data_IF_720198202201
#
_entry.id   IF_720198202201
#
_cell.length_a   1.000
_cell.length_b   1.000
_cell.length_c   1.000
_cell.angle_alpha   90.00
_cell.angle_beta   90.00
_cell.angle_gamma   90.00
#
_symmetry.space_group_name_H-M   'P 1'
#
loop_
_entity.id
_entity.type
_entity.pdbx_description
1 polymer ?
#
# COMPACT_ATOMS: atom_id res chain seq x y z
N UNK A 1 -6.45 17.58 -8.95
CA UNK A 1 -7.35 16.89 -9.43
C UNK A 1 -8.06 15.32 -9.97
N UNK A 2 -6.74 15.22 -11.14
CA UNK A 2 -6.59 13.90 -11.98
C UNK A 2 -6.65 12.74 -10.28
N UNK A 3 -5.54 12.80 -9.79
CA UNK A 3 -5.93 11.59 -8.83
C UNK A 3 -6.52 11.61 -7.76
N UNK A 4 -7.88 12.49 -7.63
CA UNK A 4 -8.72 11.90 -6.93
C UNK A 4 -9.86 11.39 -7.47
N UNK A 5 -9.90 11.65 -8.91
CA UNK A 5 -10.92 11.67 -9.96
C UNK A 5 -10.78 9.87 -10.48
N UNK A 6 -9.85 9.31 -9.96
CA UNK A 6 -9.16 7.37 -9.48
C UNK A 6 -9.86 6.47 -9.10
N UNK A 7 -10.52 7.60 -7.47
CA UNK A 7 -10.99 7.18 -6.43
C UNK A 7 -12.47 6.64 -6.48
N UNK A 8 -13.09 5.84 -6.01
CA UNK A 8 -14.84 5.79 -6.06
C UNK A 8 -15.02 6.56 -4.91
N UNK A 9 -14.20 6.68 -3.99
CA UNK A 9 -14.53 7.53 -2.69
C UNK A 9 -13.10 8.38 -2.17
N UNK A 10 -13.98 9.80 -2.29
CA UNK A 10 -12.35 10.44 -1.54
C UNK A 10 -13.14 11.53 -0.73
N UNK A 11 -12.41 11.14 1.10
CA UNK A 11 -12.14 11.62 1.98
C UNK A 11 -11.68 12.67 2.32
N UNK A 12 -12.11 13.75 3.02
CA UNK A 12 -11.25 14.64 3.70
C UNK A 12 -10.71 14.31 4.69
N UNK A 13 -9.30 14.89 4.75
CA UNK A 13 -7.87 14.22 6.07
C UNK A 13 -8.35 14.24 7.28
N UNK A 14 -9.82 15.66 7.44
CA UNK A 14 -10.50 15.37 9.19
C UNK A 14 -11.33 15.15 9.08
N UNK A 15 -11.99 13.99 8.24
CA UNK A 15 -13.26 13.70 8.18
C UNK A 15 -13.64 12.62 9.18
N UNK A 16 -13.37 12.81 10.67
CA UNK A 16 -13.38 11.22 11.41
C UNK A 16 -14.57 10.62 11.32
N UNK A 17 -15.59 10.97 10.98
CA UNK A 17 -16.80 10.36 10.61
C UNK A 17 -17.08 9.71 9.68
N UNK A 18 -15.95 9.97 8.47
CA UNK A 18 -16.02 8.94 7.43
C UNK A 18 -16.18 7.11 7.93
N UNK A 19 -16.52 6.40 7.35
CA UNK A 19 -17.32 4.93 7.87
C UNK A 19 -15.59 4.07 7.36
N UNK A 20 -14.64 4.80 7.12
CA UNK A 20 -13.32 3.90 7.23
C UNK A 20 -12.82 4.02 8.63
N UNK A 21 -12.80 5.01 9.15
CA UNK A 21 -12.90 5.19 10.79
C UNK A 21 -13.36 4.17 11.63
N UNK A 22 -13.98 3.22 11.52
CA UNK A 22 -14.74 2.14 12.15
C UNK A 22 -14.83 0.77 11.66
N UNK A 23 -14.46 0.07 12.61
CA UNK A 23 -13.92 -1.19 12.10
C UNK A 23 -14.80 -2.28 11.79
N UNK A 24 -16.35 -1.95 11.58
CA UNK A 24 -17.58 -2.62 11.19
C UNK A 24 -17.57 -2.40 9.48
N UNK A 25 -16.68 -0.94 8.91
CA UNK A 25 -16.80 -1.09 7.70
C UNK A 25 -15.38 -2.06 7.05
N UNK A 26 -15.59 -2.80 6.20
CA UNK A 26 -15.05 -3.73 5.23
C UNK A 26 -14.54 -3.13 4.63
N UNK A 27 -13.09 -3.66 4.77
CA UNK A 27 -12.00 -3.67 3.70
C UNK A 27 -10.73 -4.53 3.85
N UNK A 28 -10.61 -4.66 2.38
CA UNK A 28 -9.04 -5.97 2.40
C UNK A 28 -8.19 -4.86 3.24
N UNK A 29 -7.66 -4.20 3.29
CA UNK A 29 -7.07 -3.47 4.01
C UNK A 29 -6.52 -1.92 3.39
N UNK A 30 -4.89 -1.31 3.53
CA UNK A 30 -4.85 -0.16 3.74
C UNK A 30 -2.96 -0.39 2.92
N UNK A 31 -2.96 0.61 1.99
CA UNK A 31 -1.61 1.01 1.79
C UNK A 31 -1.88 2.33 1.76
N UNK A 32 -0.66 3.06 2.39
CA UNK A 32 -0.24 4.68 2.81
C UNK A 32 0.92 4.48 1.32
N UNK A 33 0.48 5.42 0.53
CA UNK A 33 1.81 5.44 -0.39
C UNK A 33 1.40 7.39 -0.95
N UNK A 34 3.18 8.07 -0.25
CA UNK A 34 3.83 7.67 0.36
C UNK A 34 3.49 7.55 1.48
N UNK A 35 4.14 7.10 2.35
CA UNK A 35 4.31 6.98 3.88
C UNK A 35 5.51 8.10 4.68
N UNK A 36 4.62 9.33 4.98
CA UNK A 36 6.02 9.91 5.92
C UNK A 36 6.22 9.07 7.44
N UNK A 37 7.50 9.77 7.86
CA UNK A 37 7.90 9.38 9.11
C UNK A 37 7.18 10.21 9.67
N UNK A 38 6.43 11.12 9.36
CA UNK A 38 5.57 11.71 10.85
C UNK A 38 4.08 10.42 10.85
N UNK A 39 3.58 10.04 9.96
CA UNK A 39 2.43 9.79 9.83
C UNK A 39 2.57 8.07 10.54
N UNK A 40 3.72 7.61 10.12
CA UNK A 40 4.72 6.00 10.39
C UNK A 40 4.82 6.25 11.97
N UNK A 41 5.25 7.31 12.60
CA UNK A 41 5.14 7.34 14.03
C UNK A 41 3.57 7.94 14.65
N UNK A 42 2.90 8.42 14.23
CA UNK A 42 1.24 8.62 14.23
C UNK A 42 0.95 7.17 14.70
N UNK A 43 1.08 6.23 13.41
CA UNK A 43 0.41 5.14 13.45
C UNK A 43 0.97 4.12 15.01
N UNK A 44 2.13 3.90 14.54
CA UNK A 44 3.38 3.40 15.54
C UNK A 44 2.66 3.64 17.20
N UNK A 45 2.06 5.01 17.26
CA UNK A 45 1.79 5.39 18.74
C UNK A 45 0.91 5.28 19.39
N UNK A 46 -0.07 4.88 18.02
CA UNK A 46 -1.74 5.14 18.39
C UNK A 46 -2.46 6.70 18.21
N UNK A 47 -1.58 7.69 17.67
CA UNK A 47 -1.86 8.79 18.08
C UNK A 47 -2.94 9.19 16.61
N UNK A 48 -3.89 9.31 16.59
CA UNK A 48 -5.05 9.33 15.66
C UNK A 48 -5.90 10.84 15.08
N UNK A 49 -4.84 11.63 14.82
CA UNK A 49 -4.82 13.08 14.34
C UNK A 49 -5.82 13.24 13.34
N UNK A 50 -5.58 12.20 12.28
CA UNK A 50 -6.06 12.27 10.94
C UNK A 50 -7.14 11.19 10.59
N UNK A 51 -7.44 11.58 9.85
CA UNK A 51 -8.86 10.17 9.25
C UNK A 51 -7.65 8.82 8.65
N UNK A 52 -6.70 9.61 7.92
CA UNK A 52 -5.39 8.55 7.62
C UNK A 52 -4.54 7.58 8.68
N UNK A 53 -4.38 8.04 9.93
CA UNK A 53 -3.76 7.61 10.65
C UNK A 53 -4.88 6.80 11.74
N UNK A 54 -6.31 7.51 11.95
CA UNK A 54 -7.67 6.46 11.98
C UNK A 54 -7.83 5.29 11.55
N UNK A 55 -8.27 5.37 10.45
CA UNK A 55 -7.67 4.51 9.46
C UNK A 55 -7.29 2.87 9.46
N UNK A 56 -5.66 3.88 9.86
CA UNK A 56 -4.90 2.49 9.81
C UNK A 56 -4.46 2.06 10.77
N UNK A 57 -5.02 2.48 12.61
CA UNK A 57 -5.22 2.40 13.45
C UNK A 57 -6.51 0.90 13.34
N UNK A 58 -7.47 1.48 12.52
CA UNK A 58 -8.12 0.85 12.68
C UNK A 58 -8.07 -1.03 11.84
N UNK A 59 -7.33 -0.78 10.52
CA UNK A 59 -6.61 -1.41 9.63
C UNK A 59 -6.01 -2.78 11.16
N UNK A 60 -5.26 -2.44 11.56
CA UNK A 60 -3.87 -2.73 12.51
C UNK A 60 -5.25 -3.87 13.61
N UNK A 61 -5.74 -3.01 14.54
CA UNK A 61 -6.92 -3.40 14.87
C UNK A 61 -7.70 -4.97 14.84
N UNK A 62 -7.99 -4.35 13.64
CA UNK A 62 -9.22 -5.48 13.13
C UNK A 62 -8.10 -6.69 12.38
N UNK A 63 -7.02 -6.62 12.07
CA UNK A 63 -6.01 -7.61 11.81
C UNK A 63 -5.94 -7.72 10.46
N UNK A 64 -6.15 -6.78 9.41
CA UNK A 64 -6.29 -6.43 8.37
C UNK A 64 -5.05 -6.05 7.64
N UNK A 65 -4.30 -6.36 6.18
CA UNK A 65 -3.15 -6.09 5.91
C UNK A 65 -3.28 -4.44 5.80
N UNK A 66 -2.37 -4.06 6.41
CA UNK A 66 -1.77 -2.70 6.64
C UNK A 66 -0.30 -2.84 5.67
N UNK A 67 -0.31 -1.69 4.57
CA UNK A 67 1.22 -1.77 4.00
C UNK A 67 1.54 0.22 4.17
N UNK A 68 2.77 -0.02 4.31
CA UNK A 68 3.19 1.59 4.63
C UNK A 68 4.60 1.45 3.66
N UNK A 69 4.44 2.27 2.88
CA UNK A 69 5.83 2.46 1.53
C UNK A 69 6.18 3.85 2.03
N UNK A 70 7.13 3.79 2.99
CA UNK A 70 8.14 4.54 3.67
C UNK A 70 9.10 5.14 2.83
N UNK A 71 8.54 6.48 2.48
CA UNK A 71 9.53 7.16 1.39
C UNK A 71 10.36 8.19 2.65
N UNK A 72 12.17 7.64 2.95
CA UNK A 72 12.27 8.75 3.94
C UNK A 72 14.07 8.09 3.85
N UNK A 73 14.82 8.83 3.73
CA UNK A 73 16.09 8.97 3.63
C UNK A 73 17.01 10.00 4.27
N UNK A 74 18.44 9.99 4.41
CA UNK A 74 18.24 8.84 5.48
C UNK A 74 17.91 8.61 6.27
N UNK A 75 17.87 7.50 6.79
CA UNK A 75 17.73 6.70 8.24
C UNK A 75 17.99 6.83 9.57
N UNK A 76 17.57 7.50 10.31
CA UNK A 76 18.64 7.61 11.91
C UNK A 76 17.64 6.04 13.05
N UNK A 77 17.96 6.06 13.77
CA UNK A 77 17.92 4.66 14.97
C UNK A 77 16.58 5.16 15.46
N UNK A 78 15.66 6.39 15.17
CA UNK A 78 14.26 6.17 15.52
C UNK A 78 13.59 5.49 14.43
N UNK A 79 13.88 5.54 13.29
CA UNK A 79 12.82 5.35 12.26
C UNK A 79 13.32 4.17 11.87
N UNK A 80 14.16 3.63 12.32
CA UNK A 80 14.17 2.28 12.32
C UNK A 80 13.62 0.84 13.64
N UNK A 81 13.85 1.90 14.67
CA UNK A 81 12.84 1.52 15.63
C UNK A 81 11.13 1.39 15.51
N UNK A 82 10.65 2.16 15.26
CA UNK A 82 9.72 3.01 14.81
C UNK A 82 8.33 1.89 13.34
N UNK A 83 9.56 1.51 12.53
CA UNK A 83 9.41 0.78 11.48
C UNK A 83 9.43 -1.11 12.21
N UNK A 84 10.40 -1.32 13.13
CA UNK A 84 10.51 -2.48 13.95
C UNK A 84 9.01 -2.91 14.44
N UNK A 85 8.65 -1.59 15.54
CA UNK A 85 7.12 -1.81 16.35
C UNK A 85 5.95 -2.34 15.65
N UNK A 86 6.38 -1.13 13.97
CA UNK A 86 4.77 -1.31 13.34
C UNK A 86 4.86 -3.01 12.84
N UNK A 87 6.31 -3.28 12.48
CA UNK A 87 6.31 -4.90 11.93
C UNK A 87 6.04 -5.87 12.54
N UNK A 88 6.46 -5.89 14.30
CA UNK A 88 5.90 -5.86 15.43
C UNK A 88 4.26 -6.46 15.31
N UNK A 89 3.80 -5.05 15.26
CA UNK A 89 2.38 -5.05 15.35
C UNK A 89 1.52 -5.50 14.23
N UNK A 90 2.58 -5.75 13.09
CA UNK A 90 1.66 -6.90 11.97
C UNK A 90 1.84 -5.68 10.82
N UNK A 91 1.95 -4.83 10.52
CA UNK A 91 2.39 -3.72 9.23
C UNK A 91 3.34 -4.45 8.57
N UNK A 92 3.11 -3.73 7.04
CA UNK A 92 4.17 -4.49 6.33
C UNK A 92 4.70 -2.94 5.80
N UNK A 93 6.02 -3.25 6.30
CA UNK A 93 6.93 -1.97 5.56
C UNK A 93 7.35 -2.33 4.48
N UNK A 94 7.20 -1.49 3.21
CA UNK A 94 7.31 -1.75 2.01
C UNK A 94 7.71 0.00 1.76
N UNK A 95 9.33 0.07 1.77
CA UNK A 95 10.05 1.28 0.92
C UNK A 95 9.60 1.07 -0.64
N UNK A 96 9.43 2.46 -1.57
CA UNK A 96 9.75 2.27 -2.46
C UNK A 96 11.17 1.74 -3.28
N UNK A 97 11.70 0.78 -3.37
CA UNK A 97 13.05 0.77 -3.64
C UNK A 97 13.44 0.02 -4.92
N UNK A 98 13.64 0.63 -6.01
CA UNK A 98 13.75 0.22 -7.15
C UNK A 98 14.60 -0.93 -7.35
N UNK A 99 13.73 -2.05 -8.12
CA UNK A 99 14.57 -3.31 -8.56
C UNK A 99 14.92 -3.52 -9.74
N UNK A 100 16.01 -3.08 -9.57
CA UNK A 100 17.17 -3.12 -10.85
C UNK A 100 17.27 -4.22 -11.78
N UNK A 101 17.13 -5.46 -10.71
CA UNK A 101 16.76 -6.97 -11.41
C UNK A 101 16.00 -7.33 -12.39
N UNK A 102 15.08 -6.02 -12.62
CA UNK A 102 13.62 -6.12 -13.08
C UNK A 102 14.10 -5.73 -14.80
N UNK A 103 15.08 -5.05 -14.67
CA UNK A 103 15.70 -4.47 -15.87
C UNK A 103 14.89 -2.96 -16.48
N UNK A 104 14.15 -1.99 -15.63
CA UNK A 104 13.34 -1.52 -16.19
C UNK A 104 13.13 -0.60 -17.30
N UNK A 105 12.97 -0.46 -18.39
CA UNK A 105 13.04 0.15 -19.71
C UNK A 105 12.67 1.89 -19.27
N UNK A 106 11.71 2.22 -18.01
CA UNK A 106 11.21 3.48 -18.21
C UNK A 106 11.31 3.97 -16.54
N UNK A 107 10.99 5.33 -16.21
CA UNK A 107 10.75 5.52 -14.62
C UNK A 107 9.42 4.73 -14.19
N UNK A 108 8.52 5.07 -15.51
CA UNK A 108 6.91 4.12 -15.52
C UNK A 108 7.09 2.67 -15.04
N UNK A 109 8.02 2.11 -15.89
CA UNK A 109 7.97 0.54 -15.55
C UNK A 109 8.42 0.42 -14.28
N UNK A 110 9.62 1.24 -13.55
CA UNK A 110 10.39 1.41 -12.05
C UNK A 110 9.32 1.14 -10.92
N UNK A 111 7.74 2.18 -10.99
CA UNK A 111 7.21 2.61 -10.33
C UNK A 111 5.94 1.77 -10.23
N UNK A 112 5.59 0.91 -11.68
CA UNK A 112 4.79 -0.35 -11.96
C UNK A 112 5.32 -1.70 -11.41
N UNK A 113 6.80 -1.74 -10.79
CA UNK A 113 7.26 -3.04 -10.35
C UNK A 113 7.09 -2.42 -8.92
N UNK A 114 7.35 -1.53 -8.32
CA UNK A 114 7.10 -1.38 -6.56
C UNK A 114 5.96 -1.42 -6.37
N UNK A 115 4.77 -0.63 -7.44
CA UNK A 115 3.27 -0.47 -6.80
C UNK A 115 2.46 -2.27 -6.94
N UNK A 116 2.79 -2.85 -8.20
CA UNK A 116 2.39 -4.40 -8.02
C UNK A 116 2.99 -5.16 -7.23
N UNK A 117 4.47 -5.14 -6.70
CA UNK A 117 4.72 -5.82 -5.58
C UNK A 117 4.26 -5.43 -4.49
N UNK A 118 3.38 -4.50 -4.09
CA UNK A 118 2.84 -3.89 -3.04
C UNK A 118 1.16 -4.44 -3.24
N UNK A 119 0.89 -4.59 -4.32
CA UNK A 119 -0.80 -5.00 -4.61
C UNK A 119 -0.22 -6.38 -4.37
N UNK A 120 0.69 -7.29 -4.54
CA UNK A 120 0.39 -8.91 -4.24
C UNK A 120 -0.28 -9.12 -3.05
N UNK A 121 0.71 -8.13 -2.02
CA UNK A 121 0.73 -8.34 -0.67
C UNK A 121 -0.86 -8.35 -0.42
N UNK A 122 -2.24 -8.11 -0.96
CA UNK A 122 -3.47 -8.07 -0.94
C UNK A 122 -4.11 -9.14 -1.85
N UNK A 123 -3.09 -9.70 -2.74
CA UNK A 123 -3.46 -11.12 -3.72
C UNK A 123 -3.99 -9.92 -4.82
N UNK A 124 -3.81 -8.91 -5.41
CA UNK A 124 -4.28 -8.33 -6.71
C UNK A 124 -3.00 -8.61 -7.47
N UNK A 125 -3.04 -9.29 -8.69
CA UNK A 125 -2.12 -9.10 -9.88
C UNK A 125 -2.61 -8.29 -10.53
N UNK A 126 -1.78 -6.88 -10.19
CA UNK A 126 -1.61 -6.13 -11.38
C UNK A 126 -1.59 -6.39 -12.81
N UNK A 127 -0.51 -7.45 -13.38
CA UNK A 127 0.26 -7.94 -14.57
C UNK A 127 1.34 -6.42 -14.71
N UNK A 128 2.00 -6.23 -13.78
CA UNK A 128 3.26 -4.98 -14.10
C UNK A 128 4.45 -5.45 -13.31
N UNK A 129 4.45 -7.07 -12.62
CA UNK A 129 5.48 -7.28 -11.87
C UNK A 129 5.89 -8.85 -12.62
N UNK A 130 7.11 -8.06 -12.84
CA UNK A 130 8.92 -8.74 -13.67
C UNK A 130 9.02 -9.98 -12.19
N UNK A 131 8.57 -11.32 -12.10
CA UNK A 131 9.22 -11.87 -11.40
C UNK A 131 10.27 -12.83 -11.65
N UNK A 132 11.12 -13.18 -10.40
CA UNK A 132 12.08 -13.53 -10.28
C UNK A 132 12.50 -14.71 -10.92
N UNK A 133 13.09 -15.64 -12.17
CA UNK A 133 12.89 -16.42 -12.43
C UNK A 133 11.62 -16.73 -14.03
N UNK A 134 11.11 -15.36 -14.20
CA UNK A 134 10.40 -15.95 -15.38
C UNK A 134 11.45 -15.23 -16.24
N UNK A 135 11.53 -16.07 -17.64
CA UNK A 135 12.06 -15.87 -18.88
C UNK A 135 11.67 -14.10 -19.45
N UNK A 136 12.60 -13.39 -19.87
CA UNK A 136 12.09 -11.93 -20.16
C UNK A 136 11.04 -12.28 -21.47
N UNK A 137 9.68 -11.51 -21.47
CA UNK A 137 8.75 -11.40 -22.77
C UNK A 137 9.50 -11.54 -23.68
N UNK A 138 9.70 -11.93 -24.73
CA UNK A 138 9.48 -11.62 -25.93
C UNK A 138 8.61 -10.62 -26.62
N UNK A 139 8.44 -9.46 -26.06
CA UNK A 139 8.33 -8.25 -26.69
C UNK A 139 6.53 -8.48 -27.50
N UNK A 140 5.62 -8.67 -26.70
CA UNK A 140 4.18 -8.13 -27.07
C UNK A 140 3.55 -7.88 -26.12
N UNK A 141 3.15 -6.68 -25.51
CA UNK A 141 2.82 -6.39 -23.85
C UNK A 141 1.00 -6.81 -24.79
N UNK A 142 0.15 -7.43 -24.26
CA UNK A 142 -1.37 -6.73 -24.48
C UNK A 142 -1.70 -5.78 -23.29
N UNK A 143 -2.33 -4.84 -23.58
CA UNK A 143 -2.42 -3.50 -23.02
C UNK A 143 -3.92 -3.80 -21.76
N UNK A 144 -3.79 -3.96 -20.81
CA UNK A 144 -4.88 -3.88 -19.67
C UNK A 144 -5.61 -5.17 -20.01
N UNK A 145 -5.19 -6.06 -18.91
CA UNK A 145 -6.21 -6.85 -18.72
C UNK A 145 -7.38 -6.08 -17.03
N UNK A 146 -8.64 -6.52 -17.86
CA UNK A 146 -9.22 -6.11 -16.82
C UNK A 146 -9.29 -6.57 -15.82
N UNK A 147 -9.93 -6.19 -14.00
CA UNK A 147 -9.50 -6.45 -13.25
C UNK A 147 -10.85 -7.72 -12.95
N UNK A 148 -10.51 -8.98 -12.88
CA UNK A 148 -11.31 -10.20 -12.40
C UNK A 148 -12.19 -9.81 -11.36
N UNK A 149 -14.03 -9.66 -11.63
CA UNK A 149 -14.63 -9.31 -10.03
C UNK A 149 -14.45 -10.39 -9.15
N UNK A 150 -14.07 -10.46 -8.00
CA UNK A 150 -14.08 -11.14 -6.83
C UNK A 150 -15.56 -11.95 -7.01
N UNK A 151 -15.48 -13.73 -6.82
CA UNK A 151 -17.35 -13.78 -6.83
C UNK A 151 -17.34 -14.48 -5.39
N UNK A 152 -18.35 -13.75 -5.02
CA UNK A 152 -18.37 -14.00 -3.31
C UNK A 152 -18.56 -15.54 -3.41
N UNK A 153 -18.07 -16.10 -2.07
CA UNK A 153 -18.63 -17.26 -1.98
C UNK A 153 -19.69 -17.48 -1.38
N UNK A 154 -20.70 -17.94 -2.17
CA UNK A 154 -22.22 -18.61 -2.04
C UNK A 154 -22.69 -19.01 -0.11
N UNK A 155 -23.62 -18.73 -0.17
CA UNK A 155 -24.69 -18.57 1.14
C UNK A 155 -24.32 -19.92 1.77
#
# INVERSE_FOLDING_TARGET
>A
AAVRARADVVHPIGDMAAAISSGSFPTLGMIVAPCSVRSMAEIATGVTTTLLTRAADVVLKERRRLVLMVRETPLHTGHLRTMTALSEMGAVIAPPVPAFYARPQSLDEMIDQSLGRALDLFGIDAGVVRRWGEAPDSGERPLRAKPRRATRPGA
#
